data_IF_200415579913
#
_entry.id   IF_200415579913
#
_cell.length_a   1.000
_cell.length_b   1.000
_cell.length_c   1.000
_cell.angle_alpha   90.00
_cell.angle_beta   90.00
_cell.angle_gamma   90.00
#
_symmetry.space_group_name_H-M   'P 1'
#
loop_
_entity.id
_entity.type
_entity.pdbx_description
1 polymer ?
#
# COMPACT_ATOMS: atom_id res chain seq x y z
N UNK A 1 0.06 18.49 17.42
CA UNK A 1 -1.25 19.09 16.30
C UNK A 1 -2.42 18.57 16.44
N UNK A 2 -2.69 17.03 17.27
CA UNK A 2 -3.87 16.77 18.19
C UNK A 2 -4.61 17.56 19.04
N UNK A 3 -4.00 17.84 19.84
CA UNK A 3 -4.43 18.42 21.30
C UNK A 3 -5.23 19.92 20.96
N UNK A 4 -4.71 20.57 19.81
CA UNK A 4 -5.23 22.15 19.29
C UNK A 4 -6.66 21.78 18.77
N UNK A 5 -6.60 20.69 18.35
CA UNK A 5 -7.94 20.71 17.47
C UNK A 5 -9.10 19.94 17.96
N UNK A 6 -8.57 19.42 19.34
CA UNK A 6 -9.90 18.85 20.26
C UNK A 6 -10.66 20.59 21.22
N UNK A 7 -10.16 21.10 21.27
CA UNK A 7 -10.69 22.55 21.72
C UNK A 7 -11.75 23.21 21.14
N UNK A 8 -11.26 23.09 19.62
CA UNK A 8 -12.01 24.26 18.88
C UNK A 8 -13.14 23.39 18.34
N UNK A 9 -13.40 22.26 18.69
CA UNK A 9 -15.04 21.51 17.77
C UNK A 9 -16.19 22.12 17.80
N UNK A 10 -16.53 22.80 18.62
CA UNK A 10 -18.17 23.39 18.41
C UNK A 10 -18.20 24.68 17.03
N UNK A 11 -17.07 24.95 16.79
CA UNK A 11 -16.42 26.04 15.50
C UNK A 11 -16.00 25.67 14.35
N UNK A 12 -16.09 24.19 13.95
CA UNK A 12 -15.65 23.62 12.39
C UNK A 12 -16.42 23.74 11.73
N UNK A 13 -16.39 24.33 10.82
CA UNK A 13 -17.34 23.96 9.36
C UNK A 13 -17.54 22.67 9.24
N UNK A 14 -18.81 22.53 8.62
CA UNK A 14 -19.02 20.74 8.16
C UNK A 14 -17.82 20.33 7.32
N UNK A 15 -17.12 20.49 6.32
CA UNK A 15 -16.13 20.16 5.49
C UNK A 15 -15.02 19.81 6.18
N UNK A 16 -14.56 20.50 7.16
CA UNK A 16 -13.30 20.17 8.10
C UNK A 16 -13.82 18.76 8.90
N UNK A 17 -14.96 19.06 9.29
CA UNK A 17 -15.40 17.88 10.23
C UNK A 17 -15.37 16.70 9.07
N UNK A 18 -16.21 16.31 8.17
CA UNK A 18 -15.92 15.41 7.06
C UNK A 18 -14.31 14.93 6.62
N UNK A 19 -13.56 15.90 6.42
CA UNK A 19 -12.11 15.70 6.26
C UNK A 19 -11.29 14.89 7.61
N UNK A 20 -11.38 15.28 8.11
CA UNK A 20 -11.24 14.47 9.77
C UNK A 20 -11.95 12.68 9.60
N UNK A 21 -13.47 13.45 9.66
CA UNK A 21 -13.63 11.34 9.74
C UNK A 21 -13.19 10.50 8.42
N UNK A 22 -12.50 11.15 7.26
CA UNK A 22 -12.24 10.63 6.15
C UNK A 22 -10.61 9.97 7.39
N UNK A 23 -10.09 11.03 7.44
CA UNK A 23 -8.28 10.69 8.07
C UNK A 23 -8.59 9.39 8.86
N UNK A 24 -9.88 9.79 9.95
CA UNK A 24 -9.77 8.56 11.01
C UNK A 24 -10.23 7.21 10.29
N UNK A 25 -11.10 7.10 9.36
CA UNK A 25 -10.98 6.55 8.32
C UNK A 25 -9.76 5.80 8.25
N UNK A 26 -8.70 5.61 7.48
CA UNK A 26 -7.83 5.65 7.28
C UNK A 26 -6.80 4.60 8.28
N UNK A 27 -7.31 5.01 9.47
CA UNK A 27 -6.27 4.78 10.73
C UNK A 27 -7.29 2.81 11.37
N UNK A 28 -6.01 2.62 11.97
CA UNK A 28 -6.29 0.92 12.33
C UNK A 28 -6.99 0.73 13.43
N UNK A 29 -7.10 2.04 13.96
CA UNK A 29 -8.35 2.41 14.90
C UNK A 29 -9.69 2.21 14.61
N UNK A 30 -9.93 2.18 13.41
CA UNK A 30 -11.21 2.35 12.81
C UNK A 30 -11.63 1.06 12.18
N UNK A 31 -10.41 -0.02 11.94
CA UNK A 31 -10.38 -1.25 11.62
C UNK A 31 -10.53 -2.08 12.04
N UNK A 32 -10.95 -1.91 13.52
CA UNK A 32 -10.49 -3.14 14.31
C UNK A 32 -10.35 -4.30 14.29
N UNK A 33 -11.78 -5.35 13.43
CA UNK A 33 -11.84 -6.68 13.09
C UNK A 33 -10.78 -7.03 12.08
N UNK A 34 -10.55 -5.83 11.34
CA UNK A 34 -9.42 -6.43 10.64
C UNK A 34 -7.68 -6.52 10.99
N UNK A 35 -7.62 -5.92 11.94
CA UNK A 35 -6.53 -5.39 12.67
C UNK A 35 -6.29 -6.83 13.82
N UNK A 36 -7.30 -7.07 14.55
CA UNK A 36 -7.62 -8.28 15.42
C UNK A 36 -7.48 -10.05 14.16
N UNK A 37 -7.83 -10.00 13.25
CA UNK A 37 -7.43 -11.01 12.29
C UNK A 37 -6.31 -10.89 12.05
N UNK A 38 -5.44 -9.66 11.03
CA UNK A 38 -4.29 -9.73 11.32
C UNK A 38 -3.43 -10.30 12.03
N UNK A 39 -3.40 -10.15 13.48
CA UNK A 39 -2.81 -9.96 14.69
C UNK A 39 -3.08 -11.50 14.85
N UNK A 40 -4.01 -12.26 14.88
CA UNK A 40 -4.50 -13.54 14.71
C UNK A 40 -3.70 -14.55 14.18
N UNK A 41 -3.28 -14.32 12.83
CA UNK A 41 -2.03 -14.79 11.31
C UNK A 41 -0.99 -14.57 11.97
N UNK A 42 -0.46 -13.79 13.01
CA UNK A 42 1.17 -13.88 13.43
C UNK A 42 1.42 -12.48 12.35
N UNK A 43 0.47 -11.36 11.72
CA UNK A 43 0.92 -10.93 10.93
C UNK A 43 0.43 -8.93 11.50
N UNK A 44 1.37 -8.23 11.12
CA UNK A 44 1.37 -6.50 12.12
C UNK A 44 0.56 -6.43 10.38
N UNK A 45 0.01 -5.08 10.91
CA UNK A 45 -1.34 -4.47 9.91
C UNK A 45 -0.36 -3.49 8.69
N UNK A 46 -0.76 -2.36 8.17
CA UNK A 46 0.25 -2.10 6.75
C UNK A 46 0.51 -0.54 7.56
N UNK A 47 -0.31 -0.47 8.53
CA UNK A 47 0.19 1.05 9.38
C UNK A 47 1.42 0.65 10.31
N UNK A 48 1.03 -0.25 11.29
CA UNK A 48 2.20 -1.25 11.88
C UNK A 48 3.70 -0.63 11.56
N UNK A 49 3.48 -1.69 10.31
CA UNK A 49 4.54 -1.96 9.45
C UNK A 49 5.69 -0.94 9.39
N UNK A 50 4.36 0.45 8.86
CA UNK A 50 5.13 1.75 8.60
C UNK A 50 5.62 2.56 9.87
N UNK A 51 5.09 2.46 10.76
CA UNK A 51 5.52 3.11 12.21
C UNK A 51 6.65 2.47 12.87
N UNK A 52 6.88 0.84 12.14
CA UNK A 52 8.47 0.13 12.57
C UNK A 52 9.39 0.61 12.04
N UNK A 53 8.97 1.22 10.43
CA UNK A 53 10.07 1.25 9.91
C UNK A 53 10.47 2.72 9.71
N UNK A 54 9.84 4.12 9.70
CA UNK A 54 9.64 4.96 9.90
C UNK A 54 10.53 5.34 11.10
N UNK A 55 11.25 6.78 11.56
CA UNK A 55 11.52 7.33 12.36
C UNK A 55 10.17 7.93 13.36
N UNK A 56 9.90 8.47 14.55
CA UNK A 56 8.59 8.83 14.88
C UNK A 56 8.32 9.85 14.36
N UNK A 57 6.75 10.22 14.11
CA UNK A 57 6.36 11.52 13.06
C UNK A 57 6.85 11.93 12.19
N UNK A 58 7.56 11.07 11.27
CA UNK A 58 8.69 11.47 10.39
C UNK A 58 7.62 11.39 8.79
N UNK A 59 6.71 10.39 8.71
CA UNK A 59 5.65 10.08 7.90
C UNK A 59 4.93 10.83 7.09
N UNK A 60 5.31 12.03 5.94
CA UNK A 60 4.22 12.17 5.19
C UNK A 60 3.37 11.63 3.84
N UNK A 61 1.89 11.29 4.62
CA UNK A 61 1.16 10.54 3.72
C UNK A 61 0.63 11.12 2.41
N UNK A 62 1.06 10.66 1.11
CA UNK A 62 -0.05 10.67 -0.31
C UNK A 62 -1.14 9.95 -0.46
N UNK A 63 -2.08 10.78 -0.93
CA UNK A 63 -3.27 9.95 -1.86
C UNK A 63 -3.80 9.16 -0.70
N UNK A 64 -4.37 9.15 0.64
CA UNK A 64 -4.62 8.91 1.59
C UNK A 64 -6.42 8.54 1.57
N UNK A 65 -7.07 9.97 0.69
CA UNK A 65 -8.58 9.84 0.72
C UNK A 65 -8.73 8.86 -0.89
N UNK A 66 -7.45 7.95 -1.37
CA UNK A 66 -7.96 7.49 -2.45
C UNK A 66 -8.79 5.81 -1.81
N UNK A 67 -9.80 5.76 -2.70
CA UNK A 67 -10.66 4.15 -2.74
C UNK A 67 -10.97 3.31 -3.98
N UNK A 68 -10.91 2.21 -3.80
CA UNK A 68 -11.30 1.46 -5.30
C UNK A 68 -11.92 2.02 -6.14
N UNK A 69 -11.63 1.73 -7.24
CA UNK A 69 -12.32 2.20 -8.80
C UNK A 69 -13.59 1.40 -8.84
N UNK A 70 -14.88 1.27 -8.16
CA UNK A 70 -15.58 0.78 -8.01
C UNK A 70 -17.25 1.26 -7.92
N UNK A 71 -17.75 3.01 -7.81
CA UNK A 71 -18.64 3.59 -7.45
C UNK A 71 -19.55 2.85 -8.75
N UNK A 72 -19.29 2.54 -9.60
CA UNK A 72 -20.45 2.11 -10.56
C UNK A 72 -21.03 1.08 -10.31
N UNK A 73 -20.70 0.20 -8.86
CA UNK A 73 -21.03 -0.87 -8.79
C UNK A 73 -21.35 -0.76 -6.98
N UNK A 74 -20.83 0.15 -6.13
CA UNK A 74 -20.74 0.24 -4.98
C UNK A 74 -20.94 1.82 -4.17
N UNK A 75 -21.71 1.44 -3.03
CA UNK A 75 -21.78 2.90 -2.11
C UNK A 75 -20.21 3.69 -2.03
N UNK A 76 -20.23 5.10 -2.16
CA UNK A 76 -18.93 5.70 -2.00
C UNK A 76 -19.09 5.78 -0.70
N UNK A 77 -20.07 5.57 0.52
CA UNK A 77 -19.37 5.70 1.77
C UNK A 77 -18.82 3.90 2.52
N UNK A 78 -20.10 3.13 1.44
CA UNK A 78 -18.94 1.77 1.15
C UNK A 78 -17.27 1.50 1.16
N UNK A 79 -16.89 2.63 0.20
CA UNK A 79 -15.57 2.16 -0.16
C UNK A 79 -14.99 3.03 0.51
N UNK A 80 -15.31 4.31 0.97
CA UNK A 80 -14.49 4.63 1.78
C UNK A 80 -13.89 4.03 2.98
N UNK A 81 -14.83 2.92 3.66
CA UNK A 81 -15.25 2.48 5.16
C UNK A 81 -14.15 1.30 4.61
N UNK A 82 -14.42 0.50 3.30
CA UNK A 82 -13.95 -0.93 3.22
C UNK A 82 -12.24 -0.71 2.17
N UNK A 83 -11.93 0.07 1.61
CA UNK A 83 -11.14 0.65 0.59
C UNK A 83 -10.22 1.78 0.89
N UNK A 84 -10.56 1.61 2.19
CA UNK A 84 -9.34 3.42 2.36
C UNK A 84 -7.69 2.89 1.72
N UNK A 85 -7.37 4.25 1.19
CA UNK A 85 -6.35 4.31 0.62
C UNK A 85 -5.72 3.83 -0.89
N UNK A 86 -6.83 3.10 -1.19
CA UNK A 86 -7.23 1.77 -2.18
C UNK A 86 -6.02 0.98 -2.13
N UNK A 87 -5.57 0.74 -1.11
CA UNK A 87 -5.27 -0.57 -0.53
C UNK A 87 -3.43 -0.58 -0.45
N UNK A 88 -2.89 0.89 -0.70
CA UNK A 88 -1.80 1.36 -0.77
C UNK A 88 -1.48 2.66 0.15
N UNK A 89 -0.28 2.19 0.86
CA UNK A 89 0.13 3.46 1.61
C UNK A 89 1.55 4.02 1.20
N UNK A 90 0.97 5.21 0.55
CA UNK A 90 2.63 5.72 0.23
C UNK A 90 3.39 6.97 0.65
N UNK A 91 4.35 7.37 0.82
CA UNK A 91 4.81 8.52 1.35
C UNK A 91 6.70 8.81 1.68
N UNK A 92 6.21 9.85 1.69
CA UNK A 92 8.26 10.30 2.44
C UNK A 92 8.01 9.71 3.92
N UNK A 93 9.00 9.76 4.43
CA UNK A 93 10.08 9.56 5.78
C UNK A 93 11.10 9.46 6.12
N UNK A 94 11.33 9.86 6.94
CA UNK A 94 13.03 9.47 7.51
C UNK A 94 12.92 7.84 8.14
N UNK A 95 14.53 7.31 7.89
CA UNK A 95 14.50 5.87 8.53
C UNK A 95 16.54 6.29 9.38
N UNK A 96 16.48 6.07 10.52
CA UNK A 96 17.37 5.78 11.49
C UNK A 96 18.34 7.32 11.27
N UNK A 97 17.57 8.79 10.45
CA UNK A 97 17.54 9.94 11.22
C UNK A 97 19.06 9.95 12.10
N UNK A 98 18.77 9.77 13.51
CA UNK A 98 19.75 10.30 14.53
C UNK A 98 21.30 9.25 14.16
N UNK A 99 21.49 8.11 13.74
CA UNK A 99 22.14 7.26 13.30
C UNK A 99 23.00 7.74 11.47
N UNK A 100 22.26 8.18 10.75
CA UNK A 100 23.00 8.37 9.51
C UNK A 100 22.64 9.50 9.48
N UNK A 101 22.26 10.20 10.33
CA UNK A 101 21.77 12.17 9.84
C UNK A 101 20.38 12.71 9.21
N UNK A 102 20.07 13.68 9.51
CA UNK A 102 18.51 13.52 8.62
C UNK A 102 19.00 14.01 7.05
N UNK A 103 19.84 14.34 6.19
CA UNK A 103 19.62 14.65 4.96
C UNK A 103 19.84 13.20 3.84
N UNK A 104 20.17 12.42 5.05
CA UNK A 104 20.82 10.81 4.48
C UNK A 104 19.48 10.15 5.03
N UNK A 105 18.86 10.74 5.94
CA UNK A 105 17.50 9.69 6.23
C UNK A 105 16.26 9.05 5.05
N UNK A 106 16.28 10.31 4.54
CA UNK A 106 15.13 10.67 2.98
C UNK A 106 14.65 9.63 2.76
N UNK A 107 13.51 9.24 3.03
CA UNK A 107 13.31 7.43 1.87
C UNK A 107 11.91 7.39 1.84
N UNK A 108 11.79 7.14 0.96
CA UNK A 108 10.05 7.09 0.47
C UNK A 108 9.67 5.13 0.98
N UNK A 109 8.45 5.41 2.06
CA UNK A 109 8.01 4.31 2.19
C UNK A 109 6.87 4.13 1.66
N UNK A 110 6.55 2.35 0.93
CA UNK A 110 5.30 2.03 0.59
C UNK A 110 5.10 0.58 1.55
N UNK A 111 3.97 0.92 1.70
CA UNK A 111 3.02 -0.46 2.23
C UNK A 111 1.75 -0.40 1.80
N UNK A 112 1.65 -2.39 1.02
CA UNK A 112 0.17 -2.91 0.23
C UNK A 112 -0.22 -3.66 1.57
N UNK A 113 -1.62 -3.07 1.88
CA UNK A 113 -2.45 -3.66 3.04
C UNK A 113 -3.63 -4.22 2.47
N UNK A 114 -2.78 -5.35 2.36
CA UNK A 114 -3.39 -7.06 3.04
C UNK A 114 -4.92 -6.99 3.22
N UNK A 115 -5.29 -6.01 3.97
CA UNK A 115 -6.36 -5.97 4.91
C UNK A 115 -7.64 -5.71 3.76
N UNK A 116 -7.28 -4.67 2.91
CA UNK A 116 -8.01 -4.17 1.63
C UNK A 116 -7.70 -4.71 0.48
N UNK A 117 -9.00 -5.27 0.08
CA UNK A 117 -8.98 -6.09 -1.48
C UNK A 117 -7.86 -7.28 -1.24
N UNK A 118 -7.24 -7.86 -0.19
CA UNK A 118 -5.89 -8.91 -0.30
C UNK A 118 -4.81 -8.25 -1.06
N UNK A 119 -4.56 -6.39 -0.72
CA UNK A 119 -3.26 -5.94 -1.16
C UNK A 119 -3.51 -5.96 -2.83
N UNK A 120 -4.79 -6.34 -3.02
CA UNK A 120 -4.31 -6.39 -4.65
C UNK A 120 -4.40 -4.67 -5.52
N UNK A 121 -3.73 -5.24 -6.30
CA UNK A 121 -3.48 -3.87 -7.34
C UNK A 121 -4.66 -2.94 -7.84
N UNK A 122 -5.48 -1.92 -7.83
CA UNK A 122 -6.79 -1.65 -8.56
C UNK A 122 -5.96 -0.03 -8.95
N UNK A 123 -6.63 0.25 -9.73
CA UNK A 123 -6.70 1.73 -10.25
C UNK A 123 -5.46 3.10 -9.76
N UNK A 124 -6.65 3.09 -8.87
CA UNK A 124 -5.79 4.11 -8.11
C UNK A 124 -4.48 4.02 -7.78
N UNK A 125 -4.57 2.34 -7.00
CA UNK A 125 -3.41 2.01 -6.39
C UNK A 125 -2.11 2.14 -7.24
N UNK A 126 -2.27 1.59 -8.76
CA UNK A 126 -1.44 2.33 -9.92
C UNK A 126 -1.03 3.44 -9.58
N UNK A 127 -1.71 4.23 -9.73
CA UNK A 127 -1.75 6.41 -9.82
C UNK A 127 -0.49 6.32 -8.34
N UNK A 128 -1.25 5.96 -7.63
CA UNK A 128 -0.32 6.36 -5.91
C UNK A 128 0.81 5.62 -6.19
N UNK A 129 1.24 4.31 -6.59
CA UNK A 129 2.81 3.70 -6.67
C UNK A 129 3.32 4.56 -8.09
N UNK A 130 2.94 4.93 -9.19
CA UNK A 130 3.38 5.88 -10.12
C UNK A 130 3.93 7.28 -9.69
N UNK A 131 2.84 8.08 -8.92
CA UNK A 131 3.22 8.97 -8.29
C UNK A 131 4.48 8.88 -7.79
N UNK A 132 4.56 8.42 -6.55
CA UNK A 132 5.69 7.96 -5.76
C UNK A 132 6.34 7.63 -6.09
N UNK A 133 6.94 6.72 -6.87
CA UNK A 133 7.87 6.62 -7.84
C UNK A 133 8.68 7.36 -8.75
N UNK A 134 7.67 8.09 -9.08
CA UNK A 134 8.21 9.65 -10.31
C UNK A 134 8.63 10.81 -8.37
N UNK A 135 8.48 10.56 -7.68
CA UNK A 135 8.96 11.43 -6.98
C UNK A 135 10.64 10.60 -6.63
N UNK A 136 10.34 9.44 -6.37
CA UNK A 136 11.58 8.75 -5.59
C UNK A 136 12.95 9.15 -7.10
N UNK A 137 12.73 8.84 -8.27
CA UNK A 137 13.58 9.28 -9.34
C UNK A 137 13.49 10.84 -9.48
N UNK A 138 12.93 11.97 -9.55
CA UNK A 138 13.49 13.45 -9.13
C UNK A 138 14.14 13.64 -8.02
N UNK A 139 13.59 13.10 -6.71
CA UNK A 139 14.65 13.07 -5.74
C UNK A 139 15.52 12.56 -5.24
N UNK A 140 16.12 11.14 -6.13
CA UNK A 140 16.63 10.23 -6.22
C UNK A 140 16.73 9.73 -4.65
N UNK A 141 15.82 9.30 -4.14
CA UNK A 141 15.61 8.95 -3.04
C UNK A 141 15.40 7.07 -3.06
N UNK A 142 15.77 6.36 -2.29
CA UNK A 142 16.01 5.33 -1.56
C UNK A 142 14.30 4.75 -1.51
N UNK A 143 14.01 3.53 -1.73
CA UNK A 143 12.58 3.01 -1.42
C UNK A 143 12.41 2.13 -0.58
N UNK A 144 11.48 1.98 -0.12
CA UNK A 144 11.55 0.67 0.85
C UNK A 144 10.07 0.10 0.83
N UNK A 145 9.55 -0.70 0.33
CA UNK A 145 8.51 -1.68 -0.42
C UNK A 145 8.19 -2.77 0.70
N UNK A 146 7.08 -3.02 1.10
CA UNK A 146 6.17 -3.80 1.71
C UNK A 146 5.14 -4.30 0.48
N UNK A 147 5.98 -5.49 0.45
CA UNK A 147 4.70 -6.33 -1.28
C UNK A 147 3.70 -7.02 -0.96
N UNK A 148 3.14 -7.38 0.30
CA UNK A 148 2.30 -8.12 0.75
C UNK A 148 0.75 -7.95 -0.03
N UNK A 149 0.43 -8.71 -1.06
CA UNK A 149 -0.56 -8.57 -2.37
C UNK A 149 -0.66 -9.96 -2.70
N UNK A 150 -2.16 -9.61 -3.46
CA UNK A 150 -2.62 -10.92 -4.50
C UNK A 150 -2.59 -10.30 -5.95
N UNK A 151 -1.51 -9.43 -6.24
CA UNK A 151 -1.49 -8.87 -7.66
C UNK A 151 -2.70 -7.66 -8.29
N UNK A 152 -2.83 -8.03 -9.82
CA UNK A 152 -3.79 -7.36 -10.01
C UNK A 152 -5.04 -7.39 -9.65
N UNK A 153 -6.25 -6.23 -9.66
CA UNK A 153 -7.56 -5.97 -9.23
C UNK A 153 -8.44 -6.22 -10.47
N UNK A 154 -9.10 -7.41 -10.77
CA UNK A 154 -9.85 -7.72 -12.37
C UNK A 154 -11.42 -6.41 -11.91
N UNK A 155 -11.90 -6.08 -10.38
CA UNK A 155 -12.58 -5.50 -9.98
C UNK A 155 -12.99 -4.15 -9.63
N UNK A 156 -11.93 -3.03 -10.25
CA UNK A 156 -12.15 -1.76 -10.71
C UNK A 156 -13.05 -1.29 -11.85
N UNK A 157 -14.12 -1.57 -11.90
CA UNK A 157 -15.11 -1.38 -13.10
C UNK A 157 -15.56 -0.12 -13.60
N UNK A 158 -14.96 1.01 -12.72
CA UNK A 158 -14.87 2.26 -13.35
C UNK A 158 -14.11 2.49 -13.90
N UNK A 159 -13.27 2.12 -14.66
CA UNK A 159 -12.34 2.80 -15.63
C UNK A 159 -11.80 1.20 -16.45
N UNK A 160 -12.42 1.36 -17.65
CA UNK A 160 -13.36 -0.25 -18.58
C UNK A 160 -11.83 -0.69 -18.86
N UNK A 161 -10.80 -0.35 -18.76
CA UNK A 161 -9.50 -0.64 -20.13
C UNK A 161 -8.26 -0.55 -20.03
N UNK A 162 -7.99 0.37 -19.09
CA UNK A 162 -6.90 0.71 -18.60
C UNK A 162 -5.81 -0.75 -17.60
N UNK A 163 -6.41 -1.51 -17.13
CA UNK A 163 -6.48 -2.40 -16.14
C UNK A 163 -5.70 -3.54 -17.28
N UNK A 164 -7.14 -3.98 -17.82
CA UNK A 164 -6.91 -5.23 -18.86
C UNK A 164 -6.58 -5.12 -20.24
N UNK A 165 -6.26 -3.35 -20.73
CA UNK A 165 -5.42 -3.38 -21.70
C UNK A 165 -3.81 -2.83 -21.59
N UNK A 166 -3.34 -3.44 -20.15
CA UNK A 166 -2.13 -3.48 -19.65
C UNK A 166 -1.06 -2.12 -20.08
N UNK A 167 -1.91 -0.87 -19.90
CA UNK A 167 -1.89 0.24 -20.40
C UNK A 167 -1.27 0.98 -18.58
N UNK A 168 -0.49 0.63 -18.16
CA UNK A 168 -0.22 0.68 -16.95
C UNK A 168 1.86 1.13 -16.93
N UNK A 169 1.88 2.36 -16.20
CA UNK A 169 3.27 2.31 -16.72
C UNK A 169 4.58 1.67 -15.20
N UNK A 170 3.37 1.50 -14.42
CA UNK A 170 4.14 1.02 -13.00
C UNK A 170 5.37 0.26 -13.30
N UNK A 171 5.23 -0.75 -13.60
CA UNK A 171 6.09 -2.26 -13.72
C UNK A 171 7.31 -1.65 -14.51
N UNK A 172 6.75 -0.10 -15.93
CA UNK A 172 8.84 0.19 -16.71
C UNK A 172 8.58 1.46 -15.86
N UNK A 173 7.89 1.96 -14.72
CA UNK A 173 8.15 3.05 -14.21
C UNK A 173 9.70 2.29 -12.76
N UNK A 174 8.79 1.46 -12.63
CA UNK A 174 9.28 0.54 -11.33
C UNK A 174 10.95 -0.04 -11.40
N UNK A 175 11.49 -0.36 -12.68
CA UNK A 175 12.25 -0.47 -13.83
C UNK A 175 13.12 0.15 -13.81
N UNK A 176 13.03 1.38 -14.59
CA UNK A 176 13.47 2.57 -14.61
C UNK A 176 14.18 2.73 -13.39
N UNK A 177 13.54 3.51 -12.66
CA UNK A 177 14.62 3.25 -11.24
C UNK A 177 16.20 2.42 -10.67
N UNK A 178 16.11 1.53 -11.65
CA UNK A 178 17.13 0.75 -11.54
C UNK A 178 19.37 1.31 -11.63
N UNK A 179 19.80 1.65 -11.02
CA UNK A 179 20.75 2.19 -10.83
C UNK A 179 20.38 4.29 -10.84
N UNK A 180 19.31 4.37 -10.47
CA UNK A 180 18.97 5.79 -10.15
C UNK A 180 18.74 6.16 -8.35
N UNK A 181 17.53 4.70 -8.41
CA UNK A 181 17.35 4.85 -6.94
C UNK A 181 17.51 3.38 -6.50
N UNK A 182 17.94 3.28 -4.79
CA UNK A 182 17.79 1.74 -3.86
C UNK A 182 16.21 1.30 -3.93
N UNK A 183 16.26 0.41 -4.35
CA UNK A 183 15.09 -0.40 -3.69
C UNK A 183 15.13 -1.81 -2.91
N UNK A 184 14.12 -1.39 -2.17
CA UNK A 184 14.83 -2.54 -0.93
C UNK A 184 12.44 -2.93 -0.71
N UNK A 185 13.16 -4.11 -0.97
CA UNK A 185 11.18 -4.70 -1.03
C UNK A 185 11.40 -5.79 0.56
N UNK A 186 10.18 -5.89 1.28
CA UNK A 186 9.98 -6.97 1.82
C UNK A 186 8.43 -7.37 1.74
N UNK A 187 9.09 -8.81 1.74
CA UNK A 187 7.74 -9.65 1.75
C UNK A 187 7.46 -10.31 2.69
N UNK A 188 6.43 -9.95 3.43
CA UNK A 188 6.00 -10.64 4.71
C UNK A 188 4.81 -11.10 5.04
N UNK A 189 4.25 -11.78 3.64
CA UNK A 189 2.87 -12.35 3.42
C UNK A 189 2.83 -12.91 2.36
N UNK A 190 1.89 -13.28 1.91
CA UNK A 190 1.45 -13.54 0.35
C UNK A 190 1.58 -12.10 -0.73
N UNK A 191 2.42 -12.64 -1.75
CA UNK A 191 3.14 -11.68 -2.50
C UNK A 191 2.88 -12.17 -3.79
N UNK A 192 1.93 -12.33 -4.94
CA UNK A 192 1.51 -13.09 -5.94
C UNK A 192 1.54 -11.88 -7.25
N UNK A 193 2.17 -12.22 -8.47
CA UNK A 193 1.95 -11.63 -9.89
C UNK A 193 2.42 -10.28 -9.60
N UNK A 194 1.71 -9.25 -10.03
CA UNK A 194 2.51 -7.90 -9.72
C UNK A 194 3.13 -7.29 -8.66
N UNK A 195 2.87 -7.85 -7.32
CA UNK A 195 3.50 -7.42 -6.28
C UNK A 195 4.71 -8.30 -5.88
N UNK A 196 4.56 -9.92 -6.78
CA UNK A 196 6.01 -10.54 -6.17
C UNK A 196 6.63 -9.95 -7.69
N UNK A 197 6.34 -9.48 -8.98
CA UNK A 197 7.36 -8.55 -9.74
C UNK A 197 7.66 -7.45 -9.06
N UNK A 198 7.14 -6.36 -8.49
CA UNK A 198 8.10 -5.36 -7.50
C UNK A 198 9.27 -5.84 -7.09
N UNK A 199 8.38 -7.05 -6.13
CA UNK A 199 9.71 -7.56 -5.34
C UNK A 199 11.09 -8.11 -6.06
N UNK A 200 10.32 -9.08 -7.40
CA UNK A 200 11.57 -9.72 -7.47
C UNK A 200 12.87 -8.76 -8.49
N UNK A 201 12.39 -7.53 -8.93
CA UNK A 201 12.85 -6.71 -9.38
C UNK A 201 13.34 -5.24 -8.49
N UNK A 202 13.31 -5.79 -7.11
CA UNK A 202 14.04 -4.66 -6.29
C UNK A 202 15.35 -5.33 -6.31
N UNK A 203 16.23 -3.95 -5.70
CA UNK A 203 17.74 -4.04 -5.43
C UNK A 203 18.02 -5.22 -4.20
N UNK A 204 17.40 -4.75 -3.29
CA UNK A 204 17.24 -6.06 -1.88
C UNK A 204 16.28 -6.25 -1.79
N UNK A 205 16.19 -7.66 -1.31
CA UNK A 205 14.77 -8.41 -1.44
C UNK A 205 15.09 -8.70 0.47
N UNK A 206 14.09 -8.60 1.26
CA UNK A 206 13.89 -9.59 2.33
C UNK A 206 12.29 -10.20 2.28
N UNK A 207 12.62 -11.41 2.32
CA UNK A 207 11.61 -12.38 2.76
C UNK A 207 11.23 -13.10 4.33
N UNK A 208 9.68 -12.67 4.92
CA UNK A 208 9.71 -13.09 6.25
C UNK A 208 9.46 -15.28 6.22
N UNK A 209 9.87 -15.61 7.42
CA UNK A 209 9.52 -16.87 7.32
C UNK A 209 7.87 -17.18 6.94
N UNK A 210 6.99 -16.43 6.99
CA UNK A 210 5.72 -16.32 7.22
C UNK A 210 5.40 -16.05 5.58
N UNK A 211 6.18 -15.86 4.36
CA UNK A 211 5.87 -15.15 3.28
C UNK A 211 6.05 -16.54 2.06
N UNK A 212 4.96 -16.25 1.32
CA UNK A 212 4.82 -16.95 -0.40
C UNK A 212 5.12 -15.92 -1.00
N UNK A 213 5.68 -16.58 -1.95
CA UNK A 213 5.79 -15.42 -3.26
C UNK A 213 5.93 -16.36 -4.48
N UNK A 214 5.47 -15.73 -5.66
CA UNK A 214 4.63 -16.54 -6.50
C UNK A 214 4.12 -15.66 -7.84
N UNK A 215 4.37 -15.92 -9.04
CA UNK A 215 3.82 -15.09 -10.06
C UNK A 215 2.12 -15.83 -10.04
N UNK A 216 1.73 -16.51 -9.64
CA UNK A 216 0.41 -16.99 -9.47
C UNK A 216 -0.01 -17.56 -8.06
N UNK A 217 -1.54 -16.81 -7.70
CA UNK A 217 -1.81 -17.41 -6.22
C UNK A 217 -2.94 -18.65 -6.78
N UNK A 218 -3.38 -19.06 -4.99
CA UNK A 218 -3.58 -20.30 -5.34
C UNK A 218 -5.09 -20.30 -6.06
N UNK A 219 -5.91 -18.99 -5.84
CA UNK A 219 -7.45 -18.39 -6.86
C UNK A 219 -7.18 -18.39 -8.24
N UNK A 220 -5.78 -18.23 -8.44
CA UNK A 220 -5.47 -18.18 -9.94
C UNK A 220 -5.36 -19.74 -10.68
N UNK A 221 -4.74 -19.98 -9.97
CA UNK A 221 -4.12 -21.67 -10.16
C UNK A 221 -5.36 -22.63 -10.16
N UNK A 222 -6.71 -22.71 -9.35
CA UNK A 222 -7.63 -23.41 -9.15
C UNK A 222 -8.94 -22.74 -10.40
N UNK A 223 -8.57 -21.30 -10.92
CA UNK A 223 -9.65 -20.31 -11.72
C UNK A 223 -9.19 -20.79 -13.36
N UNK A 224 -8.01 -21.44 -13.46
CA UNK A 224 -7.48 -21.90 -14.73
C UNK A 224 -7.34 -23.26 -14.43
N UNK A 225 -8.39 -24.02 -13.40
CA UNK A 225 -8.56 -25.23 -13.89
C UNK A 225 -7.20 -26.38 -13.39
N UNK A 226 -6.13 -25.57 -12.74
CA UNK A 226 -4.86 -26.53 -12.65
C UNK A 226 -4.54 -27.27 -10.88
N UNK A 227 -6.03 -27.18 -10.31
CA UNK A 227 -5.93 -28.02 -9.72
C UNK A 227 -6.01 -27.36 -8.17
N UNK A 228 -6.92 -27.45 -6.88
CA UNK A 228 -5.81 -26.67 -5.66
C UNK A 228 -5.43 -27.17 -4.78
N UNK A 229 -4.21 -25.58 -4.96
CA UNK A 229 -3.03 -25.71 -4.06
C UNK A 229 -2.87 -24.81 -2.53
N UNK A 230 -2.22 -25.43 -1.79
CA UNK A 230 -1.95 -24.78 -0.61
C UNK A 230 -0.75 -24.27 -1.11
N UNK A 231 -0.91 -23.00 -0.85
CA UNK A 231 0.96 -21.82 -0.99
C UNK A 231 2.01 -22.19 0.18
N UNK A 232 1.09 -23.09 0.83
CA UNK A 232 2.18 -23.45 2.54
C UNK A 232 2.95 -24.94 2.07
N UNK A 233 2.54 -25.53 0.93
CA UNK A 233 3.14 -27.02 0.69
C UNK A 233 3.84 -26.61 -0.67
#
# INVERSE_FOLDING_TARGET
YSAFLIENNSKMNKEFKNFLSRLEKSKDSSKIEATKKRHKLGYRTARENLEHLSDPDSFLEFGEFAVAAQRSRRDYEELQKETTTDGIITGFCTINAKEVGENKANTIGIVYDYSVLAGTQGFFHHQKLDRITEQAEKFKLPIVIFTEGGGGRPGDVDVMTQIAGLNIPTFSNWARLSGNCLKIAIANGYCFAGNAALFGCSDFRIATKNSWIGMAGPAMIEGGGLGVFDPKE
#
